data_IF_163870737201
#
_entry.id   IF_163870737201
#
_cell.length_a   1.000
_cell.length_b   1.000
_cell.length_c   1.000
_cell.angle_alpha   90.00
_cell.angle_beta   90.00
_cell.angle_gamma   90.00
#
_symmetry.space_group_name_H-M   'P 1'
#
loop_
_entity.id
_entity.type
_entity.pdbx_description
1 polymer ?
#
# COMPACT_ATOMS: atom_id res chain seq x y z
N UNK A 1 37.18 -24.44 -3.22
CA UNK A 1 37.98 -22.66 -2.24
C UNK A 1 38.79 -22.23 -2.97
N UNK A 2 38.93 -21.18 -3.26
CA UNK A 2 39.54 -20.33 -3.45
C UNK A 2 39.74 -19.31 -1.93
N UNK A 3 41.37 -19.71 -1.90
CA UNK A 3 41.29 -18.10 -0.67
C UNK A 3 42.10 -17.17 -1.35
N UNK A 4 41.48 -16.04 -1.59
CA UNK A 4 42.18 -15.02 -1.91
C UNK A 4 42.64 -14.36 -0.82
N UNK A 5 43.79 -13.73 -0.24
CA UNK A 5 44.20 -12.84 0.39
C UNK A 5 44.58 -11.56 -0.09
N UNK A 6 44.12 -10.99 0.70
CA UNK A 6 44.41 -9.49 0.07
C UNK A 6 43.62 -8.38 0.02
N UNK A 7 43.49 -7.13 0.57
CA UNK A 7 42.40 -5.94 1.06
C UNK A 7 41.16 -6.15 0.53
N UNK A 8 40.38 -6.59 1.79
CA UNK A 8 38.91 -6.20 1.09
C UNK A 8 38.42 -4.91 0.58
N UNK A 9 38.37 -5.17 -0.76
CA UNK A 9 37.73 -3.87 -1.62
C UNK A 9 36.49 -3.95 -1.34
N UNK A 10 35.87 -3.25 -0.53
CA UNK A 10 34.35 -3.18 0.20
C UNK A 10 33.09 -3.10 -1.24
N UNK A 11 33.48 -3.93 -1.84
CA UNK A 11 32.34 -4.20 -3.39
C UNK A 11 30.81 -3.15 -2.42
N UNK A 12 31.04 -2.04 -3.33
CA UNK A 12 29.54 -1.34 -3.13
C UNK A 12 28.35 -2.37 -3.75
N UNK A 13 27.58 -2.87 -3.02
CA UNK A 13 26.44 -3.22 -3.66
C UNK A 13 25.59 -2.30 -3.46
N UNK A 14 24.76 -1.93 -4.13
CA UNK A 14 23.36 -1.01 -4.54
C UNK A 14 22.39 -1.99 -4.56
N UNK A 15 21.19 -1.72 -4.14
CA UNK A 15 20.22 -2.66 -4.23
C UNK A 15 18.78 -1.74 -5.20
N UNK A 16 18.74 -2.80 -5.65
CA UNK A 16 17.67 -1.86 -7.00
C UNK A 16 15.81 -2.15 -7.43
N UNK A 17 15.99 -2.99 -6.48
CA UNK A 17 14.91 -3.36 -6.82
C UNK A 17 13.44 -3.13 -5.62
N UNK A 18 13.40 -1.77 -5.31
CA UNK A 18 12.88 -1.41 -4.24
C UNK A 18 11.57 -1.12 -4.58
N UNK A 19 11.04 -1.54 -6.12
CA UNK A 19 9.79 -1.88 -6.51
C UNK A 19 9.05 -2.99 -5.93
N UNK A 20 10.09 -3.97 -5.69
CA UNK A 20 9.97 -5.40 -4.96
C UNK A 20 9.35 -5.27 -3.20
N UNK A 21 10.34 -5.15 -2.74
CA UNK A 21 10.63 -4.87 -1.01
C UNK A 21 11.68 -3.48 -1.22
N UNK A 22 11.46 -2.61 0.35
CA UNK A 22 12.36 -1.95 0.83
C UNK A 22 12.78 -2.30 2.03
N UNK A 23 13.94 -1.80 2.20
CA UNK A 23 14.59 -2.67 3.48
C UNK A 23 13.70 -1.54 4.52
N UNK A 24 13.57 -2.09 5.66
CA UNK A 24 12.97 -0.89 6.85
C UNK A 24 14.18 0.02 7.14
N UNK A 25 13.96 1.34 7.67
CA UNK A 25 14.78 1.71 8.71
C UNK A 25 15.12 1.28 10.03
N UNK A 26 16.09 1.36 11.06
CA UNK A 26 16.42 1.23 12.12
C UNK A 26 15.02 1.63 13.20
N UNK A 27 14.29 2.58 12.79
CA UNK A 27 13.56 2.90 13.65
C UNK A 27 12.39 2.51 13.76
N UNK A 28 12.07 2.37 12.17
CA UNK A 28 10.41 1.39 11.75
C UNK A 28 10.87 0.06 12.47
N UNK A 29 12.01 -0.81 12.18
CA UNK A 29 12.12 -1.92 12.51
C UNK A 29 12.02 -2.18 14.30
N UNK A 30 13.01 -0.98 14.86
CA UNK A 30 12.80 -1.10 16.33
C UNK A 30 11.27 -0.62 17.04
N UNK A 31 10.19 -0.30 16.18
CA UNK A 31 9.26 0.02 16.42
C UNK A 31 8.19 -0.75 16.29
N UNK A 32 8.29 -1.78 15.06
CA UNK A 32 7.73 -2.74 14.84
C UNK A 32 7.95 -4.14 16.10
N UNK A 33 9.23 -3.95 16.57
CA UNK A 33 9.66 -4.87 17.79
C UNK A 33 8.86 -4.26 18.83
N UNK A 34 8.76 -3.45 19.61
CA UNK A 34 7.78 -2.45 20.12
C UNK A 34 6.52 -3.11 20.35
N UNK A 35 5.74 -2.77 19.48
CA UNK A 35 4.46 -2.92 18.97
C UNK A 35 4.18 -4.70 19.20
N UNK A 36 5.19 -5.82 18.63
CA UNK A 36 4.97 -7.03 18.79
C UNK A 36 5.37 -7.80 20.08
N UNK A 37 6.18 -7.05 20.99
CA UNK A 37 7.00 -7.74 22.22
C UNK A 37 6.65 -7.03 23.42
N UNK A 38 6.06 -5.48 23.67
CA UNK A 38 5.45 -4.78 24.39
C UNK A 38 4.13 -4.36 24.36
N UNK A 39 4.26 -3.11 23.53
CA UNK A 39 2.58 -3.13 23.04
C UNK A 39 1.86 -3.80 22.26
N UNK A 40 1.92 -5.45 22.78
CA UNK A 40 0.90 -6.21 21.69
C UNK A 40 -0.62 -6.16 22.09
N UNK A 41 -0.99 -5.35 22.66
CA UNK A 41 -2.12 -5.48 22.94
C UNK A 41 -3.46 -5.56 21.70
N UNK A 42 -4.50 -6.06 21.84
CA UNK A 42 -5.57 -5.88 20.73
C UNK A 42 -6.45 -4.30 21.07
N UNK A 43 -5.98 -3.53 19.70
CA UNK A 43 -6.90 -2.44 19.74
C UNK A 43 -8.07 -2.00 20.32
N UNK A 44 -8.73 -3.23 19.66
CA UNK A 44 -10.48 -3.64 20.38
C UNK A 44 -10.66 -3.54 21.16
N UNK A 45 -10.02 -4.18 22.31
CA UNK A 45 -10.04 -4.08 23.92
C UNK A 45 -10.20 -2.95 25.00
N UNK A 46 -11.31 -3.02 25.42
CA UNK A 46 -11.05 -1.89 26.85
C UNK A 46 -10.33 -1.94 28.08
N UNK A 47 -9.56 -2.91 27.82
CA UNK A 47 -8.37 -2.98 29.06
C UNK A 47 -6.91 -2.32 28.69
N UNK A 48 -6.25 -2.24 29.56
CA UNK A 48 -4.60 -1.10 29.66
C UNK A 48 -4.16 -1.46 28.15
N UNK A 49 -3.99 -2.98 28.31
CA UNK A 49 -3.13 -3.28 26.94
C UNK A 49 -3.27 -2.77 25.29
N UNK A 50 -5.26 -2.89 25.64
CA UNK A 50 -5.86 -2.66 24.75
C UNK A 50 -5.96 -1.23 24.09
N UNK A 51 -6.20 -0.23 24.95
CA UNK A 51 -6.26 0.98 24.94
C UNK A 51 -5.03 1.31 24.56
N UNK A 52 -3.68 0.75 25.08
CA UNK A 52 -2.50 1.59 24.41
C UNK A 52 -1.87 1.20 23.20
N UNK A 53 -2.45 0.05 22.67
CA UNK A 53 -2.37 -0.28 21.49
C UNK A 53 -3.06 0.50 20.10
N UNK A 54 -4.45 0.76 20.67
CA UNK A 54 -5.69 1.63 20.37
C UNK A 54 -4.82 2.84 20.23
N UNK A 55 -4.08 3.71 21.25
CA UNK A 55 -3.52 4.77 20.97
C UNK A 55 -2.41 4.89 19.84
N UNK A 56 -1.40 3.92 19.65
CA UNK A 56 -0.42 4.14 18.71
C UNK A 56 -1.33 3.59 17.40
N UNK A 57 -2.34 2.92 17.22
CA UNK A 57 -2.74 3.21 15.79
C UNK A 57 -3.26 4.60 15.75
N UNK A 58 -4.54 4.96 16.62
CA UNK A 58 -4.50 6.53 16.36
C UNK A 58 -3.74 7.66 16.15
N UNK A 59 -2.49 7.49 16.60
CA UNK A 59 -1.15 8.84 17.14
C UNK A 59 -0.79 8.52 15.18
N UNK A 60 -1.13 6.81 14.66
CA UNK A 60 -0.24 6.75 13.50
C UNK A 60 -1.10 7.17 12.56
N UNK A 61 -2.36 7.11 12.44
CA UNK A 61 -3.59 7.41 11.71
C UNK A 61 -3.14 9.34 11.36
N UNK A 62 -3.11 9.88 12.73
CA UNK A 62 -3.14 10.91 12.71
C UNK A 62 -2.28 11.49 11.92
N UNK A 63 -0.93 10.97 12.28
CA UNK A 63 0.56 11.51 11.90
C UNK A 63 0.36 11.17 9.98
N UNK A 64 -0.17 10.53 9.64
CA UNK A 64 -0.11 9.99 7.99
C UNK A 64 -1.25 11.30 7.40
N UNK A 65 -2.67 11.38 8.25
CA UNK A 65 -3.59 11.99 7.80
C UNK A 65 -2.71 13.90 7.28
N UNK A 66 -2.02 14.39 8.65
CA UNK A 66 -1.09 15.29 8.46
C UNK A 66 -0.52 15.73 7.00
N UNK A 67 0.21 14.13 7.31
CA UNK A 67 1.36 14.32 6.34
C UNK A 67 0.35 14.32 5.17
N UNK A 68 -0.68 13.98 4.53
CA UNK A 68 -1.49 14.00 3.35
C UNK A 68 -2.35 14.80 3.33
N UNK A 69 -2.29 15.98 4.29
CA UNK A 69 -3.44 17.16 4.58
C UNK A 69 -5.02 16.45 4.39
N UNK A 70 -5.27 15.78 5.04
CA UNK A 70 -6.84 14.98 5.28
C UNK A 70 -7.10 14.90 6.60
N UNK A 71 -8.11 14.41 6.69
CA UNK A 71 -8.94 14.45 8.12
C UNK A 71 -8.36 12.69 8.61
N UNK A 72 -8.06 12.00 9.80
CA UNK A 72 -8.03 10.53 10.30
C UNK A 72 -8.71 10.05 9.62
N UNK A 73 -9.81 10.31 9.78
CA UNK A 73 -11.12 9.36 9.37
C UNK A 73 -10.85 9.19 7.80
N UNK A 74 -10.02 9.63 7.45
CA UNK A 74 -10.07 9.51 5.46
C UNK A 74 -9.03 8.55 5.77
N UNK A 75 -8.09 8.00 6.95
CA UNK A 75 -6.75 6.87 6.62
C UNK A 75 -7.69 5.62 6.98
N UNK A 76 -7.94 4.68 6.08
CA UNK A 76 -8.26 3.60 6.37
C UNK A 76 -6.70 2.41 6.45
N UNK A 77 -6.32 1.73 7.52
CA UNK A 77 -5.19 0.68 7.28
C UNK A 77 -6.04 -0.70 6.38
N UNK A 78 -5.17 -1.09 6.21
CA UNK A 78 -5.39 -2.65 5.09
C UNK A 78 -4.30 -3.82 5.13
N UNK A 79 -4.52 -4.60 5.16
CA UNK A 79 -3.48 -5.80 5.20
C UNK A 79 -2.02 -5.82 4.10
N UNK A 80 -2.42 -4.68 2.95
CA UNK A 80 -1.77 -4.64 1.60
C UNK A 80 -2.24 -3.51 0.92
N UNK A 81 -1.31 -3.58 -0.25
CA UNK A 81 -1.45 -3.21 -1.46
C UNK A 81 -2.73 -3.43 -2.41
N UNK A 82 -3.14 -5.12 -2.26
CA UNK A 82 -4.32 -5.51 -3.24
C UNK A 82 -5.58 -5.21 -2.55
N UNK A 83 -5.77 -5.00 -1.04
CA UNK A 83 -6.63 -4.71 -0.40
C UNK A 83 -7.18 -3.39 -0.85
N UNK A 84 -5.68 -2.61 -0.21
CA UNK A 84 -6.12 -1.14 -0.96
C UNK A 84 -7.42 -0.65 -2.05
N UNK A 85 -6.54 -1.27 -3.09
CA UNK A 85 -6.82 -0.86 -4.58
C UNK A 85 -8.55 -1.49 -4.31
N UNK A 86 -8.58 -2.63 -4.08
CA UNK A 86 -9.67 -3.04 -4.01
C UNK A 86 -10.79 -2.48 -3.37
N UNK A 87 -10.34 -2.07 -2.30
CA UNK A 87 -11.25 -1.37 -1.73
C UNK A 87 -11.77 0.11 -2.10
N UNK A 88 -10.67 0.54 -2.60
CA UNK A 88 -10.72 2.23 -3.05
C UNK A 88 -11.60 1.94 -4.43
N UNK A 89 -11.51 0.88 -5.82
CA UNK A 89 -12.31 0.55 -6.61
C UNK A 89 -13.85 0.61 -6.59
N UNK A 90 -14.07 -0.90 -5.72
CA UNK A 90 -14.94 -0.96 -5.71
C UNK A 90 -15.76 -0.09 -4.88
N UNK A 91 -15.35 0.55 -3.96
CA UNK A 91 -15.87 1.49 -3.31
C UNK A 91 -16.34 2.85 -4.05
N UNK A 92 -15.26 3.30 -4.61
CA UNK A 92 -15.47 4.47 -5.66
C UNK A 92 -16.18 4.15 -6.86
N UNK A 93 -16.49 2.72 -7.26
CA UNK A 93 -17.57 2.42 -8.16
C UNK A 93 -18.97 2.39 -7.74
N UNK A 94 -18.92 1.70 -6.50
CA UNK A 94 -19.96 1.85 -5.66
C UNK A 94 -20.69 3.28 -5.53
N UNK A 95 -19.93 4.22 -5.16
CA UNK A 95 -20.27 5.23 -4.63
C UNK A 95 -20.75 5.98 -5.63
N UNK A 96 -19.90 5.73 -7.30
CA UNK A 96 -20.39 7.06 -8.04
C UNK A 96 -21.61 6.57 -9.14
N UNK A 97 -22.04 5.28 -8.99
CA UNK A 97 -22.70 4.44 -9.87
C UNK A 97 -24.30 5.12 -10.21
N UNK A 98 -24.49 6.39 -9.40
CA UNK A 98 -25.63 7.02 -9.70
C UNK A 98 -25.49 8.15 -10.47
N UNK A 99 -23.91 8.50 -11.14
CA UNK A 99 -23.03 9.50 -11.84
C UNK A 99 -22.50 9.30 -13.20
N UNK A 100 -22.63 7.76 -13.09
CA UNK A 100 -21.88 7.10 -14.10
C UNK A 100 -21.62 5.71 -13.84
N UNK A 101 -20.98 4.84 -15.20
CA UNK A 101 -20.54 3.63 -15.21
C UNK A 101 -19.43 3.14 -15.70
N UNK A 102 -18.80 4.48 -16.15
CA UNK A 102 -17.45 4.31 -16.96
C UNK A 102 -16.41 4.49 -16.00
N UNK A 103 -15.51 3.19 -16.16
CA UNK A 103 -14.19 3.26 -15.35
C UNK A 103 -12.96 3.29 -16.64
N UNK A 104 -11.96 4.36 -16.01
CA UNK A 104 -10.87 4.74 -17.15
C UNK A 104 -9.49 4.03 -16.43
N UNK A 105 -8.88 3.29 -17.19
CA UNK A 105 -7.48 3.07 -16.39
C UNK A 105 -6.19 2.59 -17.46
N UNK A 106 -5.23 1.94 -17.40
CA UNK A 106 -4.41 1.25 -17.90
C UNK A 106 -4.23 0.10 -18.38
N UNK A 107 -3.87 0.01 -19.36
CA UNK A 107 -3.31 -1.87 -19.68
C UNK A 107 -1.86 -2.13 -19.15
N UNK A 108 -0.97 -1.39 -18.40
CA UNK A 108 -0.27 -1.50 -17.31
C UNK A 108 -0.27 -1.90 -16.03
N UNK A 109 -1.62 -1.17 -15.84
CA UNK A 109 -1.73 -1.22 -13.75
C UNK A 109 -1.13 -2.70 -12.65
N UNK A 110 -0.86 -2.68 -12.11
CA UNK A 110 -0.88 -3.78 -11.21
C UNK A 110 -2.09 -4.59 -11.40
N UNK A 111 -1.52 -5.87 -11.08
CA UNK A 111 -2.76 -6.87 -11.21
C UNK A 111 -4.14 -7.04 -10.57
N UNK A 112 -3.76 -6.55 -9.45
CA UNK A 112 -4.74 -6.04 -8.33
C UNK A 112 -6.07 -4.91 -8.72
N UNK A 113 -5.50 -4.30 -9.81
CA UNK A 113 -6.04 -3.16 -10.33
C UNK A 113 -7.09 -3.73 -11.46
N UNK A 114 -6.62 -4.37 -12.00
CA UNK A 114 -6.63 -4.94 -13.65
C UNK A 114 -7.87 -5.73 -13.26
N UNK A 115 -7.69 -6.91 -11.90
CA UNK A 115 -8.99 -7.91 -11.94
C UNK A 115 -10.29 -7.20 -11.47
N UNK A 116 -9.63 -6.18 -10.36
CA UNK A 116 -10.85 -5.27 -9.60
C UNK A 116 -11.53 -4.97 -10.94
N UNK A 117 -10.88 -4.24 -12.13
CA UNK A 117 -11.88 -3.38 -13.04
C UNK A 117 -12.49 -4.46 -13.90
N UNK A 118 -11.87 -5.63 -14.40
CA UNK A 118 -12.48 -6.84 -14.87
C UNK A 118 -13.30 -7.03 -14.05
N UNK A 119 -14.05 -7.26 -12.99
CA UNK A 119 -14.86 -7.88 -12.23
C UNK A 119 -15.69 -6.90 -12.20
N UNK A 120 -15.37 -5.49 -12.25
CA UNK A 120 -16.76 -4.21 -12.84
C UNK A 120 -17.23 -4.79 -13.70
N UNK A 121 -16.62 -4.66 -14.79
CA UNK A 121 -16.86 -4.95 -16.37
C UNK A 121 -17.92 -6.09 -16.42
N UNK A 122 -17.91 -6.80 -15.61
CA UNK A 122 -18.36 -8.26 -15.96
C UNK A 122 -20.13 -8.47 -14.97
N UNK A 123 -19.84 -6.89 -14.40
CA UNK A 123 -21.00 -5.97 -13.43
C UNK A 123 -21.94 -5.00 -13.82
N UNK A 124 -21.37 -4.91 -15.60
CA UNK A 124 -22.14 -3.86 -16.42
C UNK A 124 -21.38 -2.64 -16.45
N UNK A 125 -20.43 -2.35 -15.69
CA UNK A 125 -19.45 -0.94 -15.91
C UNK A 125 -18.66 -1.44 -17.29
N UNK A 126 -18.67 0.33 -17.95
CA UNK A 126 -17.58 0.15 -18.96
C UNK A 126 -16.29 0.38 -18.71
N UNK A 127 -15.62 -0.27 -19.36
CA UNK A 127 -13.99 -0.44 -18.59
C UNK A 127 -13.43 0.39 -20.02
N UNK A 128 -12.47 1.21 -19.92
CA UNK A 128 -11.69 1.53 -21.06
C UNK A 128 -10.47 1.22 -20.52
N UNK A 129 -9.55 0.79 -20.91
CA UNK A 129 -8.01 0.23 -20.90
C UNK A 129 -7.02 1.19 -21.86
N UNK A 130 -6.74 2.41 -21.44
CA UNK A 130 -5.87 2.64 -21.89
C UNK A 130 -4.28 2.26 -22.53
N UNK A 131 -3.85 1.88 -23.60
CA UNK A 131 -2.85 1.27 -24.08
C UNK A 131 -1.84 2.23 -24.25
N UNK A 132 -0.48 2.05 -23.39
CA UNK A 132 1.00 2.84 -23.50
C UNK A 132 1.44 2.64 -24.74
N UNK A 133 2.29 3.79 -25.77
CA UNK A 133 3.14 3.55 -26.50
C UNK A 133 4.35 2.53 -26.40
N UNK A 134 4.82 2.30 -27.45
CA UNK A 134 6.08 1.80 -26.89
C UNK A 134 7.23 2.31 -26.04
N UNK A 135 7.36 3.61 -25.38
CA UNK A 135 7.79 3.96 -24.44
C UNK A 135 7.37 4.06 -23.35
N UNK A 136 6.24 3.70 -22.83
CA UNK A 136 4.97 3.59 -21.77
C UNK A 136 4.64 4.94 -21.77
N UNK A 137 4.53 5.65 -22.32
CA UNK A 137 3.45 6.50 -22.54
C UNK A 137 2.24 6.80 -23.08
N UNK A 138 1.14 6.74 -21.82
CA UNK A 138 -0.22 7.19 -22.44
C UNK A 138 -0.78 8.39 -22.94
N UNK A 139 -1.10 8.33 -24.20
CA UNK A 139 -1.30 9.51 -25.42
C UNK A 139 -2.66 9.47 -25.73
N UNK A 140 -3.10 10.76 -25.51
CA UNK A 140 -4.97 10.65 -26.32
C UNK A 140 -5.02 10.21 -27.22
#
# INVERSE_FOLDING_TARGET
RYEVKGTEKQIMSAYLDNSATTKPTKEVADKIYEMLTVKFGNPSSFHKEGLEANYEVRNAREKIAKTLSCDADEIIFTSGGTEANNLAIFGAAAAGKRKGNRIVTTAIEHESIIEAVDELEKQGFEVIKLTPNGYGNITE
#
